data_IF_952383733557
#
_entry.id   IF_952383733557
#
_cell.length_a   1.000
_cell.length_b   1.000
_cell.length_c   1.000
_cell.angle_alpha   90.00
_cell.angle_beta   90.00
_cell.angle_gamma   90.00
#
_symmetry.space_group_name_H-M   'P 1'
#
loop_
_entity.id
_entity.type
_entity.pdbx_description
1 polymer ?
#
# COMPACT_ATOMS: atom_id res chain seq x y z
N UNK A 1 -24.50 -11.52 -32.14
CA UNK A 1 -23.63 -12.72 -31.08
C UNK A 1 -24.57 -12.85 -30.35
N UNK A 2 -24.45 -14.52 -30.06
CA UNK A 2 -25.33 -15.30 -29.74
C UNK A 2 -24.78 -15.28 -27.94
N UNK A 3 -26.21 -14.68 -27.20
CA UNK A 3 -25.90 -15.05 -25.84
C UNK A 3 -25.91 -16.10 -24.89
N UNK A 4 -24.69 -16.61 -25.07
CA UNK A 4 -24.10 -17.64 -24.45
C UNK A 4 -24.40 -17.59 -22.82
N UNK A 5 -25.95 -18.07 -22.72
CA UNK A 5 -26.40 -18.64 -20.73
C UNK A 5 -25.11 -19.19 -20.01
N UNK A 6 -24.66 -17.98 -19.54
CA UNK A 6 -23.43 -18.11 -18.91
C UNK A 6 -23.86 -19.41 -17.62
N UNK A 7 -22.97 -20.34 -17.61
CA UNK A 7 -23.14 -21.27 -16.44
C UNK A 7 -23.49 -20.73 -15.32
N UNK A 8 -23.58 -21.72 -14.10
CA UNK A 8 -23.96 -20.70 -12.52
C UNK A 8 -22.31 -20.48 -12.19
N UNK A 9 -21.54 -21.42 -12.73
CA UNK A 9 -20.14 -21.14 -12.14
C UNK A 9 -19.31 -20.37 -12.69
N UNK A 10 -19.56 -19.72 -14.11
CA UNK A 10 -19.26 -18.21 -14.79
C UNK A 10 -19.50 -17.18 -13.68
N UNK A 11 -21.04 -17.44 -13.62
CA UNK A 11 -21.96 -16.22 -12.81
C UNK A 11 -21.53 -16.53 -11.73
N UNK A 12 -20.90 -17.07 -10.70
CA UNK A 12 -20.03 -17.35 -9.38
C UNK A 12 -18.83 -16.79 -9.39
N UNK A 13 -18.16 -16.33 -10.54
CA UNK A 13 -16.60 -16.50 -10.91
C UNK A 13 -16.85 -14.90 -10.89
N UNK A 14 -17.82 -14.27 -12.28
CA UNK A 14 -18.12 -12.88 -12.01
C UNK A 14 -18.20 -11.99 -10.88
N UNK A 15 -18.87 -12.64 -9.93
CA UNK A 15 -19.54 -12.00 -8.47
C UNK A 15 -18.50 -12.14 -7.70
N UNK A 16 -17.64 -13.52 -7.66
CA UNK A 16 -16.34 -12.82 -6.69
C UNK A 16 -15.19 -11.78 -7.46
N UNK A 17 -15.36 -11.83 -8.98
CA UNK A 17 -14.46 -10.90 -9.32
C UNK A 17 -14.99 -9.33 -9.21
N UNK A 18 -16.56 -9.27 -9.28
CA UNK A 18 -16.64 -8.06 -8.88
C UNK A 18 -16.92 -7.70 -7.75
N UNK A 19 -17.00 -8.72 -6.79
CA UNK A 19 -16.65 -8.49 -4.96
C UNK A 19 -14.97 -8.16 -5.15
N UNK A 20 -14.31 -9.12 -5.22
CA UNK A 20 -12.41 -8.40 -5.00
C UNK A 20 -12.43 -6.93 -5.89
N UNK A 21 -12.71 -6.54 -6.83
CA UNK A 21 -12.82 -5.67 -7.36
C UNK A 21 -12.97 -4.18 -6.30
N UNK A 22 -14.72 -4.20 -6.15
CA UNK A 22 -15.30 -3.49 -5.46
C UNK A 22 -14.26 -3.46 -3.91
N UNK A 23 -13.97 -4.71 -2.97
CA UNK A 23 -13.22 -4.30 -2.16
C UNK A 23 -11.65 -3.57 -2.44
N UNK A 24 -11.35 -4.14 -3.26
CA UNK A 24 -10.23 -2.60 -3.57
C UNK A 24 -10.55 -1.35 -3.47
N UNK A 25 -11.36 -1.15 -4.69
CA UNK A 25 -11.90 0.34 -4.64
C UNK A 25 -12.49 1.00 -3.12
N UNK A 26 -13.10 0.16 -2.91
CA UNK A 26 -13.28 0.32 -1.00
C UNK A 26 -12.45 0.66 -0.16
N UNK A 27 -11.31 -0.12 -0.13
CA UNK A 27 -9.85 -0.01 0.21
C UNK A 27 -9.11 1.27 -0.17
N UNK A 28 -8.88 1.48 -1.38
CA UNK A 28 -8.31 2.79 -2.03
C UNK A 28 -9.02 4.23 -1.19
N UNK A 29 -10.82 4.03 -1.52
CA UNK A 29 -11.17 5.26 -1.02
C UNK A 29 -10.63 5.11 0.58
N UNK A 30 -11.14 4.51 1.30
CA UNK A 30 -10.67 4.41 2.98
C UNK A 30 -9.48 4.61 3.13
N UNK A 31 -8.42 4.43 2.46
CA UNK A 31 -6.66 4.79 2.48
C UNK A 31 -7.05 6.26 2.33
N UNK A 32 -7.42 6.98 1.13
CA UNK A 32 -7.30 8.36 0.85
C UNK A 32 -8.26 8.54 2.14
N UNK A 33 -9.14 8.23 2.48
CA UNK A 33 -10.01 9.03 3.65
C UNK A 33 -9.39 9.09 5.09
N UNK A 34 -8.39 8.18 5.20
CA UNK A 34 -7.93 8.04 6.78
C UNK A 34 -6.62 9.49 6.24
N UNK A 35 -5.97 9.17 5.17
CA UNK A 35 -5.14 9.99 5.02
C UNK A 35 -5.07 11.60 4.36
N UNK A 36 -6.25 12.17 4.04
CA UNK A 36 -7.38 13.01 4.37
C UNK A 36 -7.59 13.48 5.13
N UNK A 37 -8.12 12.61 6.24
CA UNK A 37 -8.52 13.19 7.85
C UNK A 37 -7.07 13.48 8.70
N UNK A 38 -5.96 12.98 8.21
CA UNK A 38 -4.52 12.82 9.19
C UNK A 38 -4.10 14.15 8.49
N UNK A 39 -4.49 14.63 7.13
CA UNK A 39 -3.98 15.82 6.67
C UNK A 39 -4.92 17.03 7.26
N UNK A 40 -5.83 16.42 7.10
CA UNK A 40 -6.92 17.73 7.89
C UNK A 40 -6.97 18.10 9.16
N UNK A 41 -6.34 16.97 10.11
CA UNK A 41 -6.13 16.97 11.62
C UNK A 41 -4.15 17.96 10.96
N UNK A 42 -3.86 17.74 11.00
CA UNK A 42 -2.65 18.39 11.19
C UNK A 42 -2.39 20.03 11.31
N UNK A 43 -2.03 20.07 12.77
CA UNK A 43 -1.90 20.84 13.49
C UNK A 43 -0.47 22.41 13.20
N UNK A 44 0.62 21.65 11.93
CA UNK A 44 1.62 22.42 11.74
C UNK A 44 1.55 23.59 11.07
N UNK A 45 2.26 24.48 11.37
CA UNK A 45 2.23 26.18 10.69
C UNK A 45 3.26 25.79 9.81
N UNK A 46 2.75 26.15 8.57
CA UNK A 46 3.01 25.88 7.11
C UNK A 46 2.57 25.37 6.02
N UNK A 47 1.37 25.12 5.98
CA UNK A 47 0.78 23.91 5.57
C UNK A 47 0.37 23.89 4.11
N UNK A 48 1.53 24.19 3.26
CA UNK A 48 1.43 23.79 1.67
C UNK A 48 1.71 22.77 0.80
N UNK A 49 2.43 21.76 1.71
CA UNK A 49 2.36 20.54 0.95
C UNK A 49 2.13 19.43 1.77
N UNK A 50 1.25 18.27 1.22
CA UNK A 50 0.74 17.10 1.86
C UNK A 50 2.14 15.99 1.60
N UNK A 51 3.21 16.18 1.85
CA UNK A 51 4.36 15.78 1.54
C UNK A 51 5.36 15.95 2.98
N UNK A 52 5.18 17.09 3.89
CA UNK A 52 5.89 16.96 5.19
C UNK A 52 5.34 16.10 6.07
N UNK A 53 6.05 15.34 5.86
CA UNK A 53 5.16 13.83 6.87
C UNK A 53 6.20 14.17 8.15
N UNK A 54 7.44 14.52 8.08
CA UNK A 54 8.24 14.83 9.30
C UNK A 54 8.02 16.19 10.01
N UNK A 55 7.44 16.67 10.09
CA UNK A 55 6.32 17.97 10.70
C UNK A 55 4.78 17.71 11.04
N UNK A 56 4.23 16.76 10.46
CA UNK A 56 2.72 16.23 11.13
C UNK A 56 2.90 16.05 12.43
N UNK A 57 1.67 17.01 12.89
CA UNK A 57 1.74 17.25 14.40
C UNK A 57 -0.19 17.34 14.52
N UNK A 58 -0.08 15.31 14.98
CA UNK A 58 -1.82 15.19 15.58
C UNK A 58 -1.69 15.29 17.12
N UNK A 59 -2.88 15.91 17.54
CA UNK A 59 -3.99 15.77 18.64
C UNK A 59 -3.78 14.08 19.21
N UNK A 60 -3.24 13.71 20.45
CA UNK A 60 -3.53 12.07 20.91
C UNK A 60 -4.89 11.38 20.68
N UNK A 61 -6.05 12.18 20.68
CA UNK A 61 -7.21 11.86 20.03
C UNK A 61 -7.33 11.29 18.10
N UNK A 62 -6.75 12.14 17.80
CA UNK A 62 -6.48 11.63 16.49
C UNK A 62 -5.70 10.77 16.01
N UNK A 63 -4.23 10.78 16.64
CA UNK A 63 -2.95 10.08 16.34
C UNK A 63 -3.28 8.44 16.72
N UNK A 64 -3.90 8.33 17.54
CA UNK A 64 -4.45 7.25 18.21
C UNK A 64 -5.31 6.60 17.33
N UNK A 65 -6.59 6.42 16.99
CA UNK A 65 -7.49 6.06 15.67
C UNK A 65 -6.55 5.99 14.38
N UNK A 66 -5.65 6.69 14.01
CA UNK A 66 -5.58 6.69 13.32
C UNK A 66 -4.29 5.49 12.83
N UNK A 67 -3.32 5.74 13.87
CA UNK A 67 -2.98 4.65 13.95
C UNK A 67 -3.47 3.28 13.64
N UNK A 68 -4.66 2.85 14.86
CA UNK A 68 -5.34 1.52 14.43
C UNK A 68 -5.21 1.16 12.79
N UNK A 69 -6.19 2.40 11.95
CA UNK A 69 -6.66 2.46 10.98
C UNK A 69 -5.68 1.91 10.18
N UNK A 70 -4.53 2.55 10.01
CA UNK A 70 -3.45 2.52 9.35
C UNK A 70 -2.85 1.05 9.74
N UNK A 71 -2.75 0.36 10.71
CA UNK A 71 -2.15 -1.16 11.45
C UNK A 71 -3.21 -1.71 10.56
N UNK A 72 -4.66 -1.63 10.55
CA UNK A 72 -5.59 -2.41 10.53
C UNK A 72 -5.52 -2.63 8.67
N UNK A 73 -5.54 -1.31 8.31
CA UNK A 73 -5.14 -1.33 6.75
C UNK A 73 -3.86 -2.31 6.18
N UNK A 74 -2.89 -1.96 6.61
CA UNK A 74 -1.38 -2.48 6.48
C UNK A 74 -1.30 -3.73 6.92
N UNK A 75 -1.78 -4.43 8.22
CA UNK A 75 -1.26 -5.35 8.48
C UNK A 75 -2.42 -6.18 8.85
N UNK A 76 -3.53 -6.17 9.30
CA UNK A 76 -5.02 -6.65 9.48
C UNK A 76 -5.29 -7.41 8.55
N UNK A 77 -5.96 -6.48 7.31
CA UNK A 77 -6.34 -6.80 6.11
C UNK A 77 -5.75 -7.71 5.05
N UNK A 78 -4.32 -7.15 4.93
CA UNK A 78 -3.67 -8.32 4.52
C UNK A 78 -3.26 -9.63 4.84
N UNK A 79 -3.25 -9.84 6.20
CA UNK A 79 -3.41 -11.23 7.41
C UNK A 79 -4.77 -11.93 7.00
N UNK A 80 -5.64 -11.37 7.48
CA UNK A 80 -6.65 -11.62 6.71
C UNK A 80 -6.99 -12.13 5.19
N UNK A 81 -6.79 -11.49 4.24
CA UNK A 81 -6.77 -11.74 2.68
C UNK A 81 -5.74 -13.19 2.37
N UNK A 82 -4.81 -12.79 3.07
CA UNK A 82 -3.55 -14.04 2.66
C UNK A 82 -4.75 -15.85 2.88
N UNK A 83 -5.12 -15.68 3.52
CA UNK A 83 -6.32 -16.97 4.02
C UNK A 83 -7.53 -17.02 2.89
N UNK A 84 -7.36 -16.51 2.26
CA UNK A 84 -8.57 -16.12 0.94
C UNK A 84 -8.27 -16.05 -0.36
N UNK A 85 -6.59 -16.24 -0.91
CA UNK A 85 -6.27 -16.11 -2.00
C UNK A 85 -5.75 -17.27 -2.22
N UNK A 86 -5.66 -17.57 -3.83
CA UNK A 86 -5.18 -18.68 -4.73
C UNK A 86 -3.46 -18.64 -3.97
N UNK A 87 -3.27 -19.88 -4.62
CA UNK A 87 -1.35 -20.40 -4.61
C UNK A 87 -0.87 -19.10 -5.23
N UNK A 88 -1.23 -18.82 -6.70
CA UNK A 88 -0.91 -18.25 -7.35
C UNK A 88 -0.35 -16.71 -6.97
N UNK A 89 -2.23 -16.32 -5.92
CA UNK A 89 -1.74 -14.74 -5.78
C UNK A 89 -0.49 -15.10 -4.45
N UNK A 90 -0.85 -16.03 -3.78
CA UNK A 90 0.27 -16.10 -2.92
C UNK A 90 1.82 -16.08 -3.47
N UNK A 91 2.23 -16.87 -4.53
CA UNK A 91 3.63 -16.64 -4.82
C UNK A 91 3.36 -15.23 -5.67
N UNK A 92 2.61 -14.45 -6.34
CA UNK A 92 2.61 -13.04 -6.39
C UNK A 92 3.26 -12.14 -5.00
N UNK A 93 2.36 -12.23 -3.84
CA UNK A 93 2.26 -11.41 -2.73
C UNK A 93 3.96 -11.89 -2.30
N UNK A 94 4.35 -12.47 -2.24
CA UNK A 94 5.24 -12.99 -1.31
C UNK A 94 6.85 -12.56 -2.45
N UNK A 95 6.74 -12.78 -3.65
CA UNK A 95 7.54 -11.89 -4.85
C UNK A 95 7.57 -10.50 -4.59
N UNK A 96 6.48 -9.79 -4.37
CA UNK A 96 6.38 -8.32 -4.03
C UNK A 96 6.97 -8.24 -2.72
N UNK A 97 6.60 -8.92 -1.65
CA UNK A 97 7.48 -8.95 -0.62
C UNK A 97 9.20 -8.87 -0.23
N UNK A 98 9.38 -9.89 -1.27
CA UNK A 98 10.89 -10.20 -1.16
C UNK A 98 11.37 -8.84 -1.85
N UNK A 99 10.63 -8.35 -3.09
CA UNK A 99 11.55 -7.08 -3.86
C UNK A 99 11.46 -5.83 -2.66
N UNK A 100 10.24 -5.70 -2.38
CA UNK A 100 10.27 -4.42 -1.44
C UNK A 100 11.62 -5.09 -0.08
N UNK A 101 11.48 -6.32 0.78
CA UNK A 101 12.52 -5.99 1.80
C UNK A 101 14.31 -5.64 0.82
N UNK A 102 14.42 -6.43 -0.83
CA UNK A 102 15.38 -6.30 -1.27
C UNK A 102 15.77 -4.60 -1.97
N UNK A 103 14.91 -4.04 -1.84
CA UNK A 103 14.78 -2.75 -2.16
C UNK A 103 15.27 -2.29 -0.88
N UNK A 104 14.41 -2.17 0.58
CA UNK A 104 15.43 -1.72 1.58
C UNK A 104 17.09 -2.26 1.76
N UNK A 105 17.15 -3.29 1.80
CA UNK A 105 19.03 -3.86 2.45
C UNK A 105 19.62 -3.61 1.34
N UNK A 106 19.30 -3.59 -0.09
CA UNK A 106 20.38 -3.17 -1.04
C UNK A 106 20.27 -1.64 -1.18
N UNK A 107 19.05 -0.74 -1.26
CA UNK A 107 18.70 0.17 -1.89
C UNK A 107 18.55 1.33 -0.66
N UNK A 108 18.22 1.23 0.61
CA UNK A 108 18.54 1.98 1.79
C UNK A 108 19.84 2.39 2.05
N UNK A 109 21.17 1.52 2.23
CA UNK A 109 22.26 1.91 2.03
C UNK A 109 22.92 2.65 1.02
N UNK A 110 22.81 2.25 -0.22
CA UNK A 110 22.78 2.62 -1.79
C UNK A 110 22.52 4.27 -1.39
N UNK A 111 21.15 4.79 -1.42
CA UNK A 111 20.97 5.88 -1.08
C UNK A 111 21.51 6.31 -0.04
N UNK A 112 22.00 6.37 1.29
CA UNK A 112 22.72 6.46 2.56
C UNK A 112 24.16 6.55 1.94
N UNK A 113 24.99 6.39 1.44
CA UNK A 113 25.80 6.37 0.29
C UNK A 113 26.19 7.38 -0.28
N UNK A 114 25.06 7.56 -1.30
CA UNK A 114 24.72 8.48 -2.08
C UNK A 114 24.97 9.59 -1.74
N UNK A 115 24.18 9.87 -0.74
CA UNK A 115 23.90 11.29 0.62
C UNK A 115 24.97 11.88 0.96
N UNK A 116 25.63 10.91 1.55
CA UNK A 116 26.93 10.86 2.46
C UNK A 116 28.04 11.96 1.01
N UNK A 117 27.92 11.15 -0.06
CA UNK A 117 28.51 11.83 -1.22
C UNK A 117 27.70 12.93 -1.29
N UNK A 118 26.65 13.89 -0.60
CA UNK A 118 26.44 14.81 -1.62
C UNK A 118 25.42 14.44 -3.03
N UNK A 119 25.06 13.37 -3.62
CA UNK A 119 24.46 13.07 -4.82
C UNK A 119 22.71 12.67 -4.48
N UNK A 120 22.30 12.90 -3.19
CA UNK A 120 21.00 12.46 -3.26
C UNK A 120 20.63 13.27 -1.60
N UNK A 121 19.73 13.66 -1.44
CA UNK A 121 18.87 13.78 0.08
C UNK A 121 19.17 12.69 1.07
N UNK A 122 19.46 13.17 2.09
CA UNK A 122 19.15 12.39 3.72
C UNK A 122 18.39 11.54 3.16
N UNK A 123 17.77 9.75 3.98
CA UNK A 123 17.71 8.97 3.85
C UNK A 123 16.38 9.53 4.86
N UNK A 124 14.64 9.59 4.23
CA UNK A 124 13.86 10.42 5.52
C UNK A 124 13.08 8.71 5.87
N UNK A 125 12.57 8.65 7.08
CA UNK A 125 11.68 7.45 7.11
C UNK A 125 10.65 7.14 6.33
N UNK A 126 10.18 8.14 6.17
CA UNK A 126 9.11 8.09 4.79
C UNK A 126 9.81 7.50 3.69
N UNK A 127 10.95 7.86 3.35
CA UNK A 127 11.75 7.56 2.21
C UNK A 127 11.35 5.93 1.84
N UNK A 128 11.96 5.58 3.31
CA UNK A 128 12.30 4.60 3.17
C UNK A 128 10.76 3.38 3.65
N UNK A 129 10.23 3.91 3.91
CA UNK A 129 8.69 3.48 3.98
C UNK A 129 7.96 3.39 2.56
N UNK A 130 8.16 4.09 1.51
CA UNK A 130 7.84 4.30 0.29
C UNK A 130 9.10 3.37 -0.66
N UNK A 131 10.08 3.28 0.02
CA UNK A 131 10.82 2.30 -0.93
C UNK A 131 10.66 1.19 -0.74
N UNK A 132 10.05 0.58 0.32
CA UNK A 132 9.60 -0.94 0.89
C UNK A 132 8.36 -1.34 0.37
N UNK A 133 7.99 -0.50 0.63
CA UNK A 133 6.08 -0.66 0.23
C UNK A 133 5.83 -0.50 -0.95
N UNK A 134 6.43 0.90 -1.41
CA UNK A 134 6.13 1.06 -2.98
C UNK A 134 7.18 -0.24 -3.70
N UNK A 135 7.80 -0.41 -3.76
CA UNK A 135 8.46 -1.45 -4.63
C UNK A 135 8.08 -2.61 -4.20
N UNK A 136 7.47 -3.18 -2.90
CA UNK A 136 6.41 -4.31 -2.67
C UNK A 136 5.18 -3.89 -4.06
N UNK A 137 4.77 -3.00 -3.59
CA UNK A 137 3.46 -2.67 -4.45
C UNK A 137 3.87 -2.78 -6.41
N UNK A 138 4.37 -2.39 -6.78
CA UNK A 138 4.56 -1.85 -8.09
C UNK A 138 4.95 -3.51 -8.28
N UNK A 139 5.97 -4.09 -7.72
CA UNK A 139 6.41 -5.50 -8.07
C UNK A 139 5.14 -6.56 -8.26
N UNK A 140 3.89 -6.64 -7.20
CA UNK A 140 2.80 -7.08 -7.08
C UNK A 140 2.06 -6.65 -8.31
N UNK A 141 1.91 -5.37 -8.60
CA UNK A 141 1.37 -5.50 -9.73
C UNK A 141 1.72 -4.99 -11.24
N UNK A 142 3.01 -5.34 -11.65
CA UNK A 142 3.41 -5.61 -12.33
C UNK A 142 3.29 -7.55 -13.01
N UNK A 143 3.55 -8.20 -11.21
CA UNK A 143 3.37 -9.65 -11.46
C UNK A 143 1.96 -9.98 -11.91
N UNK A 144 0.67 -9.10 -11.38
CA UNK A 144 -0.54 -9.28 -11.69
C UNK A 144 -1.01 -9.28 -12.83
N UNK A 145 -0.49 -8.47 -13.60
CA UNK A 145 -0.50 -7.72 -15.06
C UNK A 145 -0.01 -8.85 -16.11
N UNK A 146 1.14 -9.45 -15.48
CA UNK A 146 2.01 -9.90 -16.65
C UNK A 146 1.71 -11.39 -17.14
N UNK A 147 0.80 -12.12 -15.89
CA UNK A 147 -0.11 -13.42 -16.18
C UNK A 147 -1.51 -13.51 -16.24
#
# INVERSE_FOLDING_TARGET
>A
MADREMGPGELATLARKRYKQRFFIGLVISGGLIGGLIGGFDRHEGSGTIWDFAALQLSPLVAVPAALAVLIGMVGVPLYMFGKIDELAVRRNLRGMAAGWLAVMGGFPAWFVLAAGGLAPAPTAFGVFLLAYGVTLITFLILKWRD
#
